data_IF_510551079119
#
_entry.id   IF_510551079119
#
_cell.length_a   1.000
_cell.length_b   1.000
_cell.length_c   1.000
_cell.angle_alpha   90.00
_cell.angle_beta   90.00
_cell.angle_gamma   90.00
#
_symmetry.space_group_name_H-M   'P 1'
#
loop_
_entity.id
_entity.type
_entity.pdbx_description
1 polymer ?
#
# COMPACT_ATOMS: atom_id res chain seq x y z
N UNK A 1 -6.90 4.56 14.77
CA UNK A 1 -7.25 4.16 13.47
C UNK A 1 -8.38 4.51 12.50
N UNK A 2 -7.83 5.34 11.31
CA UNK A 2 -8.70 5.63 11.13
C UNK A 2 -10.08 4.76 9.84
N UNK A 3 -11.33 4.58 9.99
CA UNK A 3 -12.32 4.52 9.38
C UNK A 3 -12.96 5.54 8.34
N UNK A 4 -13.63 4.84 7.51
CA UNK A 4 -14.60 5.35 6.70
C UNK A 4 -15.71 4.24 6.37
N UNK A 5 -16.84 4.55 6.36
CA UNK A 5 -18.00 3.88 6.45
C UNK A 5 -18.86 4.58 5.10
N UNK A 6 -19.14 4.00 4.04
CA UNK A 6 -20.09 4.16 2.62
C UNK A 6 -21.11 2.44 2.97
N UNK A 7 -20.94 1.63 4.04
CA UNK A 7 -21.95 0.75 3.79
C UNK A 7 -22.16 0.38 2.37
N UNK A 8 -20.90 -0.79 2.43
CA UNK A 8 -20.52 -1.17 0.86
C UNK A 8 -19.72 -2.27 1.40
N UNK A 9 -20.56 -3.59 0.99
CA UNK A 9 -19.80 -4.89 1.15
C UNK A 9 -18.37 -5.55 0.59
N UNK A 10 -17.43 -4.74 0.56
CA UNK A 10 -16.39 -4.33 0.60
C UNK A 10 -15.31 -3.35 0.87
N UNK A 11 -14.11 -3.72 1.50
CA UNK A 11 -13.42 -3.24 2.56
C UNK A 11 -12.03 -2.99 1.86
N UNK A 12 -11.62 -1.75 2.06
CA UNK A 12 -10.20 -1.47 1.89
C UNK A 12 -9.13 -0.81 3.52
N UNK A 13 -8.51 -1.48 3.39
CA UNK A 13 -7.26 -1.44 4.30
C UNK A 13 -5.95 -0.59 3.73
N UNK A 14 -5.84 0.57 4.43
CA UNK A 14 -5.14 1.42 3.88
C UNK A 14 -3.88 1.25 4.43
N UNK A 15 -2.61 0.91 4.74
CA UNK A 15 -1.17 0.66 4.94
C UNK A 15 -0.67 1.94 4.46
N UNK A 16 -0.15 3.00 5.94
CA UNK A 16 1.04 4.20 5.17
C UNK A 16 1.89 4.12 5.23
N UNK A 17 2.86 5.20 5.10
CA UNK A 17 4.48 5.47 4.48
C UNK A 17 5.08 5.76 6.50
N UNK A 18 6.32 5.68 6.10
CA UNK A 18 6.62 6.16 7.28
C UNK A 18 5.98 7.08 8.23
N UNK A 19 5.61 7.79 7.77
CA UNK A 19 4.90 9.73 8.39
C UNK A 19 3.87 9.13 9.02
N UNK A 20 3.02 8.17 9.01
CA UNK A 20 1.62 7.06 10.12
C UNK A 20 0.78 7.74 8.90
N UNK A 21 -0.62 8.16 9.48
CA UNK A 21 -1.81 8.56 9.12
C UNK A 21 -1.67 10.45 8.72
N UNK A 22 -0.73 10.93 7.69
CA UNK A 22 -0.64 12.14 7.39
C UNK A 22 -1.90 12.83 6.40
N UNK A 23 -1.75 13.80 5.69
CA UNK A 23 -2.45 14.31 4.88
C UNK A 23 -2.42 13.55 3.54
N UNK A 24 -1.88 12.78 3.11
CA UNK A 24 -1.62 12.10 2.28
C UNK A 24 -2.59 10.76 2.59
N UNK A 25 -2.13 10.28 2.89
CA UNK A 25 -2.80 9.14 3.50
C UNK A 25 -4.15 9.14 3.97
N UNK A 26 -4.68 10.35 4.49
CA UNK A 26 -5.99 10.37 4.91
C UNK A 26 -7.02 11.24 3.74
N UNK A 27 -6.27 11.83 2.44
CA UNK A 27 -6.82 11.51 1.12
C UNK A 27 -6.53 10.59 0.50
N UNK A 28 -5.66 9.58 0.42
CA UNK A 28 -5.65 8.44 -0.34
C UNK A 28 -7.17 7.59 0.40
N UNK A 29 -7.07 7.69 1.61
CA UNK A 29 -8.57 7.10 1.96
C UNK A 29 -10.01 7.64 1.42
N UNK A 30 -9.93 8.87 1.88
CA UNK A 30 -11.00 9.89 1.10
C UNK A 30 -11.26 9.18 -0.68
N UNK A 31 -10.35 9.57 -0.91
CA UNK A 31 -10.81 8.84 -2.46
C UNK A 31 -11.09 7.70 -2.84
N UNK A 32 -10.85 6.46 -2.33
CA UNK A 32 -11.10 5.28 -2.69
C UNK A 32 -12.44 5.48 -1.82
N UNK A 33 -12.56 5.80 -0.45
CA UNK A 33 -13.90 6.19 -0.12
C UNK A 33 -14.89 6.70 -1.11
N UNK A 34 -14.88 7.40 -1.24
CA UNK A 34 -15.42 8.34 -2.30
C UNK A 34 -16.29 7.28 -3.22
N UNK A 35 -15.61 6.18 -3.75
CA UNK A 35 -15.61 5.57 -4.83
C UNK A 35 -16.10 4.32 -3.63
N UNK A 36 -16.96 4.25 -3.09
CA UNK A 36 -18.28 3.28 -2.41
C UNK A 36 -17.49 2.11 -1.31
N UNK A 37 -16.08 2.16 -0.85
CA UNK A 37 -15.88 1.53 -0.13
C UNK A 37 -15.40 1.85 1.47
N UNK A 38 -16.01 0.63 2.09
CA UNK A 38 -15.37 0.96 3.32
C UNK A 38 -14.08 0.85 4.11
N UNK A 39 -13.21 2.11 4.67
CA UNK A 39 -11.57 2.37 4.55
C UNK A 39 -11.78 2.38 6.01
N UNK A 40 -10.42 1.33 6.18
CA UNK A 40 -9.78 0.77 7.50
C UNK A 40 -8.08 1.08 7.55
N UNK A 41 -7.88 2.68 8.05
CA UNK A 41 -6.51 2.68 8.17
C UNK A 41 -5.50 2.58 9.46
N UNK A 42 -4.85 1.48 9.38
CA UNK A 42 -4.29 1.08 11.22
C UNK A 42 -3.40 2.21 11.08
N UNK A 43 -3.21 2.62 12.38
CA UNK A 43 -1.99 3.35 12.93
C UNK A 43 -0.66 2.08 13.01
N UNK A 44 0.02 2.34 12.33
CA UNK A 44 1.20 0.90 12.53
C UNK A 44 1.95 1.58 13.32
N UNK A 45 2.27 3.11 13.11
CA UNK A 45 2.71 3.56 14.04
C UNK A 45 2.84 4.04 15.62
N UNK A 46 1.37 3.62 15.78
CA UNK A 46 0.97 3.63 17.04
C UNK A 46 1.36 4.90 17.97
N UNK A 47 1.18 6.39 17.07
CA UNK A 47 1.16 7.47 17.99
C UNK A 47 -0.03 8.91 17.92
N UNK A 48 0.13 9.11 18.95
CA UNK A 48 -0.93 10.06 18.63
C UNK A 48 -0.88 11.29 17.80
N UNK A 49 0.50 11.44 16.70
CA UNK A 49 0.75 12.25 15.99
C UNK A 49 1.48 11.72 14.89
N UNK A 50 0.99 12.44 13.39
CA UNK A 50 2.13 11.57 12.22
C UNK A 50 3.78 12.58 12.55
N UNK A 51 4.41 11.89 11.59
CA UNK A 51 6.01 12.78 11.61
C UNK A 51 5.33 13.44 10.30
N UNK A 52 6.14 14.95 10.30
CA UNK A 52 6.64 15.93 9.10
C UNK A 52 7.69 15.21 8.05
N UNK A 53 7.18 15.76 6.79
CA UNK A 53 8.84 15.36 5.69
C UNK A 53 9.97 15.72 5.93
N UNK A 54 10.07 17.04 6.80
CA UNK A 54 11.32 17.40 7.52
C UNK A 54 12.14 16.22 8.13
N UNK A 55 11.31 15.76 9.14
CA UNK A 55 11.47 14.47 9.66
C UNK A 55 11.82 12.72 9.51
N UNK A 56 11.58 13.16 7.83
CA UNK A 56 12.04 11.74 7.47
C UNK A 56 13.13 10.45 7.87
N UNK A 57 14.26 11.32 8.68
CA UNK A 57 15.38 10.28 9.52
C UNK A 57 14.71 9.84 10.49
N UNK A 58 13.98 10.61 11.37
CA UNK A 58 13.36 10.21 12.66
C UNK A 58 12.29 9.48 12.41
N UNK A 59 11.42 9.47 11.44
CA UNK A 59 10.05 8.61 10.67
C UNK A 59 10.58 6.95 10.65
N UNK A 60 11.62 7.17 10.15
CA UNK A 60 12.25 5.94 9.08
C UNK A 60 12.62 4.98 10.40
N UNK A 61 13.80 5.79 11.11
CA UNK A 61 14.22 5.10 12.59
C UNK A 61 13.13 4.68 13.53
N UNK A 62 12.32 5.27 13.72
CA UNK A 62 10.90 4.98 14.84
C UNK A 62 10.43 3.56 13.83
N UNK A 63 10.08 4.04 12.53
CA UNK A 63 9.15 2.72 12.02
C UNK A 63 10.02 1.50 12.22
N UNK A 64 11.61 1.21 11.74
CA UNK A 64 12.32 0.47 11.72
C UNK A 64 12.70 -0.04 13.51
N UNK A 65 12.27 0.76 14.40
CA UNK A 65 12.87 0.09 15.50
C UNK A 65 11.57 -0.60 16.40
N UNK A 66 10.10 0.20 16.12
CA UNK A 66 9.14 0.28 16.68
C UNK A 66 8.03 -0.95 15.95
N UNK A 67 8.32 -0.30 14.60
CA UNK A 67 7.31 -1.28 13.70
C UNK A 67 7.81 -2.20 12.96
N UNK A 68 8.69 -2.62 12.11
CA UNK A 68 8.91 -3.11 11.67
C UNK A 68 8.36 -3.74 10.39
N UNK A 69 8.76 -4.65 9.38
CA UNK A 69 7.93 -5.07 8.68
C UNK A 69 6.91 -6.54 9.04
N UNK A 70 6.09 -6.29 10.32
CA UNK A 70 5.12 -7.40 11.41
C UNK A 70 4.13 -7.09 10.82
N UNK A 71 3.68 -8.15 10.00
CA UNK A 71 2.14 -7.82 9.17
C UNK A 71 1.03 -8.62 9.95
N UNK A 72 1.63 -9.26 11.15
CA UNK A 72 0.37 -10.11 12.41
C UNK A 72 -0.39 -9.09 12.34
N UNK A 73 -0.31 -7.73 12.91
CA UNK A 73 -1.85 -6.49 13.17
C UNK A 73 -2.92 -6.70 12.11
N UNK A 74 -1.79 -6.79 10.71
CA UNK A 74 -2.55 -6.36 9.60
C UNK A 74 -3.51 -7.56 9.20
N UNK A 75 -3.31 -8.91 9.31
CA UNK A 75 -3.75 -10.48 8.57
C UNK A 75 -4.94 -10.46 10.28
N UNK A 76 -4.82 -10.24 11.30
CA UNK A 76 -5.58 -10.01 12.52
C UNK A 76 -7.29 -9.03 11.68
N UNK A 77 -6.61 -7.64 11.32
CA UNK A 77 -7.42 -6.97 11.31
C UNK A 77 -8.03 -7.58 9.93
N UNK A 78 -7.40 -8.25 8.71
CA UNK A 78 -7.76 -8.81 7.58
C UNK A 78 -9.05 -9.89 8.24
N UNK A 79 -8.29 -11.06 8.80
CA UNK A 79 -9.71 -12.02 9.52
C UNK A 79 -10.91 -11.27 10.20
N UNK A 80 -10.70 -10.42 10.57
CA UNK A 80 -12.12 -9.44 11.40
C UNK A 80 -12.86 -9.08 10.77
N UNK A 81 -12.23 -8.41 9.48
CA UNK A 81 -13.19 -7.91 8.18
C UNK A 81 -13.50 -8.66 7.34
N UNK A 82 -12.62 -9.78 7.25
CA UNK A 82 -13.67 -11.14 6.36
C UNK A 82 -14.89 -11.71 7.08
N UNK A 83 -15.14 -11.92 8.39
CA UNK A 83 -16.15 -12.46 8.87
C UNK A 83 -17.27 -10.78 8.26
N UNK A 84 -17.13 -9.72 7.83
CA UNK A 84 -18.19 -8.78 7.64
C UNK A 84 -18.42 -8.49 6.27
N UNK A 85 -17.03 -8.20 5.33
CA UNK A 85 -17.61 -7.95 4.43
C UNK A 85 -16.74 -8.96 3.22
N UNK A 86 -17.76 -9.07 2.03
CA UNK A 86 -17.30 -9.79 0.86
C UNK A 86 -15.95 -10.13 0.06
N UNK A 87 -15.59 -8.76 0.13
CA UNK A 87 -14.03 -9.13 -0.22
C UNK A 87 -12.84 -7.81 0.66
N UNK A 88 -11.80 -8.25 0.83
CA UNK A 88 -11.03 -7.04 1.94
C UNK A 88 -9.65 -7.16 0.71
N UNK A 89 -9.51 -6.19 0.71
CA UNK A 89 -8.24 -5.23 -0.55
C UNK A 89 -7.23 -5.05 0.14
N UNK A 90 -5.74 -4.57 0.17
CA UNK A 90 -5.09 -4.04 1.06
C UNK A 90 -4.29 -3.17 -0.05
N UNK A 91 -4.16 -2.04 0.55
CA UNK A 91 -3.58 -1.04 -0.41
C UNK A 91 -2.61 -0.37 0.37
N UNK A 92 -1.13 -0.52 -0.10
CA UNK A 92 0.28 0.18 0.91
C UNK A 92 0.92 1.16 -0.04
N UNK A 93 1.22 1.70 1.09
CA UNK A 93 2.24 2.97 0.47
C UNK A 93 3.57 3.00 0.77
N UNK A 94 4.56 2.52 -0.09
CA UNK A 94 6.41 2.93 0.80
C UNK A 94 6.44 1.89 1.76
N UNK A 95 6.64 1.73 2.50
CA UNK A 95 6.89 0.69 3.61
C UNK A 95 5.42 -0.06 3.97
N UNK A 96 4.49 0.46 3.73
CA UNK A 96 3.07 0.00 3.80
C UNK A 96 2.90 -0.86 2.49
N UNK A 97 3.54 -0.63 1.71
CA UNK A 97 3.34 -1.11 0.21
C UNK A 97 4.99 -2.62 0.58
N UNK A 98 5.21 -2.75 1.32
CA UNK A 98 6.30 -3.54 1.78
C UNK A 98 5.25 -4.96 2.72
N UNK A 99 4.68 -3.97 3.45
CA UNK A 99 3.30 -4.96 4.12
C UNK A 99 2.42 -5.37 3.97
N UNK A 100 1.73 -4.81 2.46
CA UNK A 100 0.96 -5.59 1.87
C UNK A 100 1.38 -6.65 0.55
N UNK A 101 2.92 -6.33 0.18
CA UNK A 101 3.51 -7.48 -0.37
C UNK A 101 3.25 -8.69 0.39
N UNK A 102 4.32 -8.25 1.76
CA UNK A 102 4.28 -9.69 2.10
C UNK A 102 2.42 -10.06 3.18
N UNK A 103 1.25 -9.83 2.93
CA UNK A 103 0.47 -9.90 3.21
C UNK A 103 -0.37 -10.62 1.98
N UNK A 104 0.40 -10.90 0.66
CA UNK A 104 -0.32 -11.02 -0.30
C UNK A 104 0.12 -12.75 -0.21
N UNK A 105 0.85 -13.27 1.06
CA UNK A 105 1.17 -14.77 0.94
C UNK A 105 -0.19 -14.87 2.60
N UNK A 106 0.75 -14.15 3.38
CA UNK A 106 0.56 -14.90 4.47
C UNK A 106 -0.85 -14.43 5.07
N UNK A 107 -2.17 -13.48 4.54
CA UNK A 107 -3.28 -12.95 5.12
C UNK A 107 -4.29 -13.90 4.00
N UNK A 108 -5.57 -13.48 4.30
CA UNK A 108 -6.49 -14.13 3.77
C UNK A 108 -7.62 -13.15 3.19
N UNK A 109 -6.62 -11.66 2.57
CA UNK A 109 -7.21 -10.98 1.62
C UNK A 109 -7.36 -11.43 0.14
N UNK A 110 -7.97 -10.89 -0.36
CA UNK A 110 -8.51 -10.84 -1.58
C UNK A 110 -7.90 -10.13 -2.96
N UNK A 111 -7.17 -9.37 -2.38
CA UNK A 111 -6.11 -8.60 -4.01
C UNK A 111 -5.35 -7.83 -2.63
N UNK A 112 -4.18 -6.95 -3.31
CA UNK A 112 -3.18 -6.13 -2.65
C UNK A 112 -2.96 -5.24 -3.87
N UNK A 113 -2.48 -4.21 -3.54
CA UNK A 113 -2.27 -3.20 -3.90
C UNK A 113 -0.99 -2.70 -3.83
N UNK A 114 0.49 -2.39 -3.91
CA UNK A 114 1.49 -2.24 -3.50
C UNK A 114 2.03 -0.93 -3.85
N UNK A 115 1.79 0.46 -3.67
CA UNK A 115 2.71 1.78 -4.30
C UNK A 115 4.15 2.42 -3.87
N UNK A 116 5.01 1.63 -4.87
CA UNK A 116 6.22 2.18 -4.66
C UNK A 116 7.20 1.67 -3.15
N UNK A 117 6.53 0.35 -2.93
CA UNK A 117 7.43 -0.52 -2.12
C UNK A 117 9.18 -0.96 -2.02
N UNK A 118 9.65 0.33 -1.77
CA UNK A 118 10.92 -0.23 -2.13
C UNK A 118 11.46 -1.31 -1.48
N UNK A 119 11.47 -2.32 -0.12
CA UNK A 119 11.80 -2.70 0.60
C UNK A 119 11.14 -4.50 0.37
N UNK A 120 10.34 -4.29 -0.79
CA UNK A 120 9.78 -5.72 -1.68
C UNK A 120 11.03 -6.05 -2.18
N UNK A 121 12.41 -5.49 -2.45
CA UNK A 121 13.26 -6.30 -3.11
C UNK A 121 14.19 -7.14 -1.92
N UNK A 122 13.75 -6.61 -0.70
CA UNK A 122 14.53 -8.18 0.38
C UNK A 122 13.37 -9.23 0.63
N UNK A 123 12.14 -9.23 -0.04
CA UNK A 123 10.71 -10.48 0.65
C UNK A 123 10.76 -10.47 -1.00
N UNK A 124 11.75 -10.56 -1.96
CA UNK A 124 11.36 -11.02 -3.38
C UNK A 124 11.19 -13.15 -3.41
N UNK A 125 11.04 -13.78 -1.91
CA UNK A 125 10.92 -15.56 -2.33
C UNK A 125 9.21 -15.15 -1.95
N UNK A 126 8.50 -14.26 -1.29
CA UNK A 126 7.20 -14.31 -1.26
C UNK A 126 6.44 -14.65 -2.63
N UNK A 127 5.72 -15.86 -2.46
CA UNK A 127 4.78 -15.96 -3.59
C UNK A 127 3.10 -15.35 -2.96
N UNK A 128 2.57 -14.48 -3.99
CA UNK A 128 1.35 -14.12 -3.96
C UNK A 128 -0.11 -15.18 -3.62
N UNK A 129 -0.94 -15.06 -2.90
CA UNK A 129 -1.61 -16.67 -3.20
C UNK A 129 -3.10 -15.49 -3.50
N UNK A 130 -2.96 -14.10 -3.75
CA UNK A 130 -4.06 -13.16 -4.05
C UNK A 130 -3.44 -12.43 -5.12
N UNK A 131 -4.58 -11.93 -6.83
CA UNK A 131 -4.11 -11.02 -7.35
C UNK A 131 -3.46 -9.84 -6.74
N UNK A 132 -2.34 -9.44 -6.91
CA UNK A 132 -1.41 -8.44 -6.49
C UNK A 132 -0.70 -7.51 -7.55
N UNK A 133 -0.90 -6.15 -7.31
CA UNK A 133 -0.75 -5.49 -8.18
C UNK A 133 0.79 -4.55 -7.42
N UNK A 134 1.75 -4.47 -8.10
CA UNK A 134 2.91 -3.66 -7.99
C UNK A 134 3.06 -2.72 -8.66
N UNK A 135 2.91 -1.21 -8.39
CA UNK A 135 3.83 -0.05 -8.70
C UNK A 135 4.25 0.54 -8.42
N UNK A 136 5.80 1.17 -8.95
CA UNK A 136 7.00 1.17 -8.81
C UNK A 136 7.13 2.50 -9.50
N UNK A 137 7.96 3.34 -8.76
CA UNK A 137 8.59 4.26 -9.52
C UNK A 137 9.90 4.42 -10.10
N UNK A 138 9.83 4.59 -11.44
CA UNK A 138 11.16 4.89 -12.12
C UNK A 138 12.34 5.01 -11.67
N UNK A 139 12.25 6.25 -10.75
CA UNK A 139 13.86 6.76 -10.06
C UNK A 139 13.47 6.76 -8.59
N UNK A 140 14.33 5.26 -8.70
CA UNK A 140 14.52 4.79 -6.92
C UNK A 140 16.08 4.95 -6.81
N UNK A 141 16.37 5.93 -5.26
CA UNK A 141 17.94 5.40 -5.53
C UNK A 141 18.24 4.02 -4.47
N UNK A 142 17.74 3.49 -4.11
CA UNK A 142 18.15 2.54 -3.43
C UNK A 142 18.38 1.29 -4.42
N UNK A 143 17.47 1.29 -5.25
CA UNK A 143 17.99 0.12 -6.21
C UNK A 143 17.00 0.72 -7.64
N UNK A 144 17.32 -0.86 -8.70
CA UNK A 144 16.99 -0.44 -9.80
C UNK A 144 15.27 -1.12 -9.90
N UNK A 145 14.39 -0.50 -10.29
CA UNK A 145 12.96 -1.27 -10.47
C UNK A 145 12.56 -2.23 -11.63
N UNK A 146 13.93 -2.43 -12.66
CA UNK A 146 13.80 -2.86 -13.45
C UNK A 146 14.26 -4.20 -13.47
N UNK A 147 15.33 -4.03 -12.28
CA UNK A 147 15.91 -5.57 -11.82
C UNK A 147 14.81 -6.24 -10.89
N UNK A 148 13.89 -5.37 -10.23
CA UNK A 148 13.33 -6.23 -9.37
C UNK A 148 11.74 -6.43 -10.24
N UNK A 149 11.34 -5.91 -11.31
CA UNK A 149 10.42 -6.51 -12.32
C UNK A 149 10.90 -8.16 -12.68
N UNK A 150 12.33 -7.71 -13.04
CA UNK A 150 12.37 -9.15 -13.56
C UNK A 150 12.86 -10.13 -12.69
N UNK A 151 13.33 -9.61 -11.53
CA UNK A 151 12.96 -11.13 -10.25
C UNK A 151 12.12 -11.80 -9.94
N UNK A 152 10.65 -10.82 -10.16
CA UNK A 152 9.48 -10.86 -9.65
C UNK A 152 8.65 -11.60 -11.47
N UNK A 153 8.88 -11.53 -12.04
CA UNK A 153 8.37 -11.92 -13.57
C UNK A 153 7.95 -13.25 -13.36
N UNK A 154 8.03 -14.08 -13.00
CA UNK A 154 7.47 -15.33 -12.55
C UNK A 154 6.49 -15.91 -11.49
N UNK A 155 6.61 -14.69 -10.93
CA UNK A 155 5.25 -15.05 -9.58
C UNK A 155 3.71 -15.10 -10.21
N UNK A 156 3.27 -15.83 -9.69
CA UNK A 156 1.50 -16.27 -10.28
C UNK A 156 0.99 -15.26 -9.55
N UNK A 157 -0.10 -14.68 -10.25
CA UNK A 157 -1.23 -13.80 -9.98
C UNK A 157 -0.61 -11.94 -9.54
N UNK A 158 0.45 -11.59 -9.77
CA UNK A 158 1.22 -10.85 -9.78
C UNK A 158 1.19 -9.72 -11.35
N UNK A 159 1.14 -8.62 -11.63
CA UNK A 159 1.18 -7.75 -12.46
C UNK A 159 2.16 -6.31 -11.79
N UNK A 160 3.38 -6.48 -12.41
CA UNK A 160 4.49 -4.74 -12.30
C UNK A 160 4.26 -3.69 -12.93
N UNK A 161 4.13 -2.63 -12.35
CA UNK A 161 4.36 -1.77 -13.32
C UNK A 161 5.39 -0.54 -13.01
N UNK A 162 5.89 0.14 -13.80
CA UNK A 162 6.73 1.03 -13.89
C UNK A 162 6.11 2.55 -14.20
N UNK A 163 6.14 3.09 -13.76
CA UNK A 163 5.99 4.92 -13.80
C UNK A 163 7.04 6.37 -13.18
N UNK A 164 6.60 6.65 -14.27
CA UNK A 164 8.00 7.50 -14.62
C UNK A 164 7.89 8.77 -13.68
N UNK A 165 8.13 8.43 -12.37
CA UNK A 165 8.10 9.15 -10.94
C UNK A 165 9.60 8.48 -9.91
N UNK A 166 9.44 9.75 -9.17
CA UNK A 166 10.73 9.08 -8.05
C UNK A 166 9.45 8.36 -6.46
N UNK A 167 10.36 8.13 -6.21
CA UNK A 167 9.50 7.55 -4.48
C UNK A 167 8.22 8.82 -4.12
N UNK A 168 7.02 8.12 -3.59
CA UNK A 168 5.86 8.75 -3.43
C UNK A 168 5.25 9.57 -4.50
N UNK A 169 5.68 9.34 -5.86
CA UNK A 169 4.80 10.19 -6.88
C UNK A 169 3.60 10.52 -6.71
N UNK A 170 2.65 9.17 -5.71
CA UNK A 170 1.68 9.58 -5.70
C UNK A 170 0.99 10.94 -4.88
N UNK A 171 1.91 11.05 -4.05
CA UNK A 171 1.81 12.18 -2.32
C UNK A 171 2.12 13.60 -2.97
N UNK A 172 0.38 14.21 -3.48
CA UNK A 172 0.79 15.59 -3.68
C UNK A 172 1.22 16.75 -2.60
N UNK A 173 1.53 16.21 -1.76
CA UNK A 173 2.13 17.06 -0.49
C UNK A 173 3.79 16.40 -0.50
N UNK A 174 4.40 16.19 -1.73
CA UNK A 174 5.39 15.50 -1.55
C UNK A 174 5.94 16.16 -3.00
N UNK A 175 7.26 16.99 -2.69
CA UNK A 175 8.59 17.40 -3.82
C UNK A 175 8.11 16.28 -4.72
N UNK A 176 8.27 14.97 -4.49
CA UNK A 176 8.25 13.90 -5.65
C UNK A 176 6.88 13.85 -6.62
N UNK A 177 5.94 14.74 -6.33
CA UNK A 177 4.71 14.21 -6.99
C UNK A 177 4.40 14.28 -8.43
N UNK A 178 3.84 13.89 -9.18
CA UNK A 178 3.96 13.88 -10.40
C UNK A 178 2.20 13.55 -10.69
N UNK A 179 1.77 14.46 -10.86
CA UNK A 179 0.09 14.49 -11.15
C UNK A 179 -0.22 13.29 -12.39
N UNK A 180 0.40 13.88 -13.67
CA UNK A 180 0.09 12.84 -14.14
C UNK A 180 0.40 11.22 -14.50
N UNK A 181 1.38 10.76 -13.61
CA UNK A 181 1.59 9.36 -13.77
C UNK A 181 0.88 8.92 -12.32
N UNK A 182 0.93 9.84 -10.75
CA UNK A 182 -0.41 9.59 -9.98
C UNK A 182 -1.61 9.49 -10.60
N UNK A 183 -1.98 10.04 -11.48
CA UNK A 183 -3.57 10.24 -12.32
C UNK A 183 -3.39 8.55 -12.81
N UNK A 184 -2.42 8.03 -13.77
CA UNK A 184 -2.50 6.83 -14.52
C UNK A 184 -2.37 5.55 -13.40
N UNK A 185 -1.85 5.76 -11.99
CA UNK A 185 -0.89 5.15 -11.41
C UNK A 185 -2.82 4.68 -10.03
N UNK A 186 -3.69 5.88 -10.28
CA UNK A 186 -4.61 5.21 -9.52
C UNK A 186 -5.89 4.88 -10.34
N UNK A 187 -5.72 5.19 -11.50
CA UNK A 187 -6.56 4.61 -12.47
C UNK A 187 -6.46 3.07 -12.40
N UNK A 188 -4.93 2.69 -12.67
CA UNK A 188 -4.59 1.15 -12.77
C UNK A 188 -4.91 0.54 -11.36
N UNK A 189 -5.26 1.32 -10.60
CA UNK A 189 -5.20 0.36 -9.04
C UNK A 189 -6.91 0.25 -9.15
N UNK A 190 -7.52 0.97 -9.67
CA UNK A 190 -9.41 1.60 -9.69
C UNK A 190 -9.87 0.41 -10.64
N UNK A 191 -8.71 0.16 -11.73
CA UNK A 191 -9.47 -0.66 -12.77
C UNK A 191 -8.72 -2.21 -12.33
N UNK A 192 -7.63 -2.53 -11.25
CA UNK A 192 -7.35 -3.41 -11.12
C UNK A 192 -8.41 -4.04 -9.45
N UNK A 193 -8.57 -3.48 -8.86
CA UNK A 193 -9.88 -3.61 -7.51
C UNK A 193 -10.88 -3.93 -8.23
N UNK A 194 -11.65 -3.04 -9.50
CA UNK A 194 -12.68 -3.49 -9.67
C UNK A 194 -12.72 -4.75 -10.50
N UNK A 195 -11.85 -5.28 -10.97
CA UNK A 195 -11.78 -7.07 -10.99
C UNK A 195 -11.83 -8.06 -9.97
N UNK A 196 -11.49 -6.93 -9.07
CA UNK A 196 -11.39 -8.10 -7.71
C UNK A 196 -12.85 -8.12 -7.11
N UNK A 197 -13.65 -7.14 -6.92
CA UNK A 197 -15.04 -7.20 -6.41
C UNK A 197 -16.51 -7.27 -7.33
N UNK A 198 -15.95 -7.34 -8.56
CA UNK A 198 -16.91 -7.75 -9.88
C UNK A 198 -17.87 -6.57 -10.37
#
# INVERSE_FOLDING_TARGET
MLMLKADNDNAIIVLHEIYGINDHIKRMCNIYHESGFDIFCPDLLRRDTHFLYEQHEQAYNYFKNNCGFNTTAVEQLVNELKEKYKKVIIIGFSVGATLSWLCSETSQCDGVVSFYGSRIRDYIDVMPRCPTLVIQAKYEQAYNPSHLQQKLASKPMMSFYIFNGRHGFCDRFSPSFNEEESKRAMKLSFDFITKIVG
#
